data_IF_460262320277
#
_entry.id   IF_460262320277
#
_cell.length_a   1.000
_cell.length_b   1.000
_cell.length_c   1.000
_cell.angle_alpha   90.00
_cell.angle_beta   90.00
_cell.angle_gamma   90.00
#
_symmetry.space_group_name_H-M   'P 1'
#
loop_
_entity.id
_entity.type
_entity.pdbx_description
1 polymer ?
#
# COMPACT_ATOMS: atom_id res chain seq x y z
N UNK A 1 -25.15 13.63 -3.15
CA UNK A 1 -25.23 13.49 -1.65
C UNK A 1 -24.68 14.32 -0.76
N UNK A 2 -25.39 15.19 -0.03
CA UNK A 2 -24.38 16.51 0.53
C UNK A 2 -23.43 16.28 1.46
N UNK A 3 -23.42 15.23 2.17
CA UNK A 3 -22.32 14.94 3.38
C UNK A 3 -21.35 13.99 2.47
N UNK A 4 -20.31 13.95 2.89
CA UNK A 4 -19.17 13.29 2.58
C UNK A 4 -19.38 12.06 3.45
N UNK A 5 -18.37 10.82 3.21
CA UNK A 5 -18.17 9.64 3.84
C UNK A 5 -16.95 10.38 5.11
N UNK A 6 -15.94 11.15 4.78
CA UNK A 6 -15.03 11.11 5.14
C UNK A 6 -15.16 11.53 6.97
N UNK A 7 -14.69 10.96 8.08
CA UNK A 7 -14.70 11.45 9.22
C UNK A 7 -14.65 13.11 9.46
N UNK A 8 -15.46 13.68 9.83
CA UNK A 8 -15.10 15.00 10.75
C UNK A 8 -15.86 14.93 12.17
N UNK A 9 -15.25 15.54 13.17
CA UNK A 9 -15.78 15.13 14.86
C UNK A 9 -17.11 16.16 14.75
N UNK A 10 -17.56 15.69 15.29
CA UNK A 10 -19.23 16.20 15.45
C UNK A 10 -18.92 17.56 16.54
N UNK A 11 -19.45 18.00 16.44
CA UNK A 11 -19.78 19.08 17.69
C UNK A 11 -20.51 19.33 18.57
N UNK A 12 -20.87 18.02 19.19
CA UNK A 12 -22.18 17.72 19.96
C UNK A 12 -21.30 16.69 21.02
N UNK A 13 -22.18 16.39 22.21
CA UNK A 13 -22.30 15.51 23.08
C UNK A 13 -22.28 13.89 22.61
N UNK A 14 -21.22 13.24 23.20
CA UNK A 14 -20.60 11.50 22.86
C UNK A 14 -21.96 10.73 23.70
N UNK A 15 -22.82 10.16 23.03
CA UNK A 15 -24.19 9.27 23.54
C UNK A 15 -24.09 8.06 23.52
N UNK A 16 -24.48 7.22 24.76
CA UNK A 16 -23.86 5.53 24.22
C UNK A 16 -24.82 5.26 23.44
N UNK A 17 -24.90 4.25 22.33
CA UNK A 17 -25.24 3.62 21.30
C UNK A 17 -25.15 4.09 19.91
N UNK A 18 -24.73 5.78 19.67
CA UNK A 18 -24.09 5.86 18.61
C UNK A 18 -22.72 5.20 18.62
N UNK A 19 -22.27 5.56 16.69
CA UNK A 19 -21.18 5.35 16.42
C UNK A 19 -20.07 5.66 16.85
N UNK A 20 -18.98 4.84 17.40
CA UNK A 20 -17.88 5.05 18.19
C UNK A 20 -16.98 6.21 17.62
N UNK A 21 -16.26 7.22 18.71
CA UNK A 21 -15.22 8.35 17.58
C UNK A 21 -14.06 7.51 17.55
N UNK A 22 -13.34 7.90 16.79
CA UNK A 22 -11.95 6.95 16.45
C UNK A 22 -11.44 8.12 17.90
N UNK A 23 -10.14 7.10 18.47
CA UNK A 23 -9.44 8.07 19.53
C UNK A 23 -8.29 6.85 19.43
N UNK A 24 -7.26 7.44 20.28
CA UNK A 24 -5.69 6.65 20.23
C UNK A 24 -5.77 5.28 20.25
N UNK A 25 -7.05 4.83 21.01
CA UNK A 25 -6.98 3.41 21.49
C UNK A 25 -7.30 2.38 20.58
N UNK A 26 -7.79 3.11 19.61
CA UNK A 26 -7.39 2.24 18.65
C UNK A 26 -6.50 1.89 17.88
N UNK A 27 -5.41 2.40 17.89
CA UNK A 27 -4.24 2.31 17.27
C UNK A 27 -3.36 0.96 17.73
N UNK A 28 -3.25 0.50 15.96
CA UNK A 28 -2.17 -0.48 15.76
C UNK A 28 -1.11 -0.80 16.42
N UNK A 29 -0.35 -1.90 17.04
CA UNK A 29 0.89 -1.78 17.49
C UNK A 29 1.89 -1.01 16.33
N UNK A 30 3.36 -0.64 17.13
CA UNK A 30 4.02 0.23 16.26
C UNK A 30 4.78 -0.57 15.38
N UNK A 31 4.85 -2.15 15.77
CA UNK A 31 5.74 -3.06 14.69
C UNK A 31 5.14 -3.41 13.59
N UNK A 32 3.57 -3.21 13.56
CA UNK A 32 2.66 -3.85 12.41
C UNK A 32 2.13 -2.65 12.13
N UNK A 33 1.59 -0.96 12.67
CA UNK A 33 1.78 -0.60 11.62
C UNK A 33 2.31 -0.22 10.45
N UNK A 34 1.10 0.03 9.08
CA UNK A 34 1.34 -0.16 7.74
C UNK A 34 2.14 -1.29 7.40
N UNK A 35 1.62 -2.47 7.88
CA UNK A 35 2.04 -3.65 7.18
C UNK A 35 1.01 -4.02 6.10
N UNK A 36 1.11 -5.19 5.17
CA UNK A 36 0.00 -6.04 4.14
C UNK A 36 -0.06 -7.18 4.99
N UNK A 37 -1.46 -7.45 5.08
CA UNK A 37 -1.97 -8.80 5.30
C UNK A 37 -0.48 -10.00 5.12
N UNK A 38 0.40 -9.56 3.95
CA UNK A 38 1.01 -10.43 3.35
C UNK A 38 2.54 -10.74 4.59
N UNK A 39 2.12 -9.54 5.89
CA UNK A 39 3.53 -9.45 6.76
C UNK A 39 4.64 -8.39 6.32
N UNK A 40 4.67 -7.96 4.66
CA UNK A 40 5.61 -7.08 3.99
C UNK A 40 4.77 -5.83 4.54
N UNK A 41 5.87 -4.57 4.23
CA UNK A 41 5.35 -3.27 4.04
C UNK A 41 5.33 -2.90 2.89
N UNK A 42 4.17 -1.78 1.80
CA UNK A 42 4.15 -1.35 0.36
C UNK A 42 5.15 0.12 0.63
N UNK A 43 5.86 -0.33 -0.89
CA UNK A 43 6.57 0.98 -1.18
C UNK A 43 6.10 1.42 -2.86
N UNK A 44 5.99 2.19 -2.98
CA UNK A 44 5.14 2.81 -4.31
C UNK A 44 6.55 3.46 -5.11
N UNK A 45 6.72 2.64 -6.24
CA UNK A 45 7.74 2.34 -7.16
C UNK A 45 7.73 3.32 -8.29
N UNK A 46 8.43 4.19 -8.83
CA UNK A 46 8.19 4.70 -10.04
C UNK A 46 9.21 4.69 -10.92
N UNK A 47 10.45 4.05 -10.93
CA UNK A 47 11.79 3.78 -11.79
C UNK A 47 12.10 2.30 -11.34
N UNK A 48 12.95 1.32 -12.18
CA UNK A 48 13.88 0.60 -11.65
C UNK A 48 14.66 0.92 -10.69
N UNK A 49 15.57 1.79 -10.86
CA UNK A 49 16.78 1.98 -10.24
C UNK A 49 16.06 1.96 -8.54
N UNK A 50 14.90 2.46 -8.16
CA UNK A 50 14.36 2.50 -7.16
C UNK A 50 14.49 1.58 -6.34
N UNK A 51 14.13 0.49 -7.05
CA UNK A 51 14.63 -1.07 -6.60
C UNK A 51 15.38 -1.51 -6.05
N UNK A 52 16.60 -0.83 -6.49
CA UNK A 52 18.03 -1.62 -5.76
C UNK A 52 17.95 -0.41 -4.14
N UNK A 53 17.48 0.09 -3.66
CA UNK A 53 17.72 0.52 -2.58
C UNK A 53 16.87 -0.79 -1.54
N UNK A 54 16.28 -1.77 -2.36
CA UNK A 54 15.39 -2.49 -1.49
C UNK A 54 16.01 -4.11 -1.56
N UNK A 55 17.05 -3.89 -2.36
CA UNK A 55 18.23 -5.60 -2.33
C UNK A 55 18.52 -6.17 -1.32
N UNK A 56 18.13 -5.41 -0.42
CA UNK A 56 18.79 -6.08 1.24
C UNK A 56 18.05 -6.00 2.41
N UNK A 57 16.49 -5.61 1.90
CA UNK A 57 15.68 -5.98 2.87
C UNK A 57 14.06 -6.50 1.85
N UNK A 58 14.07 -7.54 1.12
CA UNK A 58 14.09 -7.93 0.31
C UNK A 58 11.96 -8.61 0.95
N UNK A 59 12.78 -9.26 2.03
CA UNK A 59 11.90 -10.05 2.59
C UNK A 59 10.35 -9.02 3.15
N UNK A 60 11.01 -8.33 3.88
CA UNK A 60 9.98 -6.59 4.53
C UNK A 60 9.16 -5.93 3.76
N UNK A 61 9.80 -5.77 2.87
CA UNK A 61 9.01 -4.90 1.84
C UNK A 61 8.34 -5.17 0.91
N UNK A 62 7.45 -5.04 0.03
CA UNK A 62 6.97 -5.43 -1.46
C UNK A 62 6.63 -4.10 -1.77
N UNK A 63 6.63 -3.87 -3.59
CA UNK A 63 7.01 -3.05 -4.39
C UNK A 63 5.60 -2.81 -4.98
N UNK A 64 4.80 -1.38 -4.92
CA UNK A 64 3.77 -1.72 -5.71
C UNK A 64 4.24 -0.19 -6.78
N UNK A 65 3.28 -0.57 -7.93
CA UNK A 65 3.98 0.33 -8.98
C UNK A 65 3.05 0.79 -9.15
N UNK A 66 3.53 2.73 -8.73
CA UNK A 66 2.56 3.31 -8.75
C UNK A 66 1.93 3.79 -10.30
N UNK A 67 0.38 4.65 -9.97
CA UNK A 67 -0.40 4.57 -11.30
C UNK A 67 0.31 6.05 -11.94
N UNK A 68 1.37 6.61 -12.03
CA UNK A 68 1.62 7.28 -12.58
C UNK A 68 2.61 7.00 -14.19
N UNK A 69 3.60 5.47 -13.57
CA UNK A 69 3.88 5.03 -14.06
C UNK A 69 3.20 4.50 -16.02
N UNK A 70 4.12 5.03 -16.68
CA UNK A 70 3.50 4.64 -18.63
C UNK A 70 3.63 3.35 -18.62
N UNK A 71 2.81 2.97 -19.55
CA UNK A 71 2.35 1.52 -19.92
C UNK A 71 3.98 0.62 -19.81
N UNK A 72 4.99 1.09 -20.68
CA UNK A 72 5.94 0.66 -21.02
C UNK A 72 7.06 0.33 -19.75
N UNK A 73 6.96 0.64 -18.92
CA UNK A 73 7.36 0.95 -17.53
C UNK A 73 7.54 -0.16 -16.58
N UNK A 74 6.24 -0.85 -16.37
CA UNK A 74 5.81 -1.95 -15.41
C UNK A 74 6.24 -3.20 -15.57
N UNK A 75 6.51 -3.49 -17.05
CA UNK A 75 7.16 -4.81 -17.22
C UNK A 75 8.42 -4.85 -16.72
N UNK A 76 9.59 -3.38 -17.26
CA UNK A 76 10.63 -2.88 -16.81
C UNK A 76 10.82 -3.74 -15.11
N UNK A 77 9.72 -3.01 -14.76
CA UNK A 77 10.23 -3.20 -13.36
C UNK A 77 9.76 -4.16 -12.39
N UNK A 78 8.89 -5.07 -13.17
CA UNK A 78 8.07 -6.32 -12.81
C UNK A 78 9.53 -6.96 -13.00
N UNK A 79 10.45 -7.45 -14.22
CA UNK A 79 11.32 -8.21 -14.39
C UNK A 79 12.82 -7.59 -13.51
N UNK A 80 13.00 -6.52 -13.44
CA UNK A 80 14.00 -5.82 -12.02
C UNK A 80 13.56 -6.72 -10.78
N UNK A 81 12.77 -6.51 -10.54
CA UNK A 81 11.88 -7.12 -9.24
C UNK A 81 11.95 -8.62 -9.42
N UNK A 82 12.30 -9.14 -10.12
CA UNK A 82 11.98 -10.99 -10.29
C UNK A 82 13.38 -10.71 -9.76
N UNK A 83 14.01 -10.31 -10.69
CA UNK A 83 15.99 -10.36 -10.64
C UNK A 83 16.32 -10.03 -9.02
N UNK A 84 15.72 -9.28 -8.27
CA UNK A 84 16.04 -9.09 -6.76
C UNK A 84 15.24 -9.82 -6.11
N UNK A 85 14.21 -10.26 -5.97
CA UNK A 85 13.29 -11.77 -5.61
C UNK A 85 12.34 -10.90 -4.78
N UNK A 86 12.13 -9.57 -4.86
CA UNK A 86 11.37 -8.42 -3.92
C UNK A 86 9.56 -8.81 -4.52
N UNK A 87 9.32 -9.11 -3.72
CA UNK A 87 6.96 -9.72 -4.04
C UNK A 87 6.95 -7.80 -4.43
N UNK A 88 5.94 -8.17 -5.45
CA UNK A 88 5.21 -7.35 -6.04
C UNK A 88 3.49 -7.39 -5.63
N UNK A 89 2.82 -6.49 -5.58
CA UNK A 89 1.28 -6.29 -5.36
C UNK A 89 0.60 -6.59 -6.05
N UNK A 90 -0.49 -7.88 -6.04
CA UNK A 90 -0.85 -8.39 -7.42
C UNK A 90 -1.79 -7.77 -8.39
N UNK A 91 -1.94 -6.52 -7.70
CA UNK A 91 -2.53 -5.19 -8.73
C UNK A 91 -1.94 -4.60 -8.98
N UNK A 92 -0.91 -4.74 -9.47
CA UNK A 92 0.21 -4.38 -10.78
C UNK A 92 -0.47 -4.70 -12.06
N UNK A 93 -0.49 -3.55 -12.76
CA UNK A 93 -1.15 -3.47 -14.51
C UNK A 93 -0.23 -4.56 -15.43
N UNK A 94 0.98 -4.55 -15.04
CA UNK A 94 1.74 -6.13 -15.59
C UNK A 94 1.19 -7.25 -15.04
N UNK A 95 0.62 -7.74 -13.95
CA UNK A 95 -0.05 -8.76 -13.52
C UNK A 95 -1.27 -8.78 -13.60
N UNK A 96 -2.25 -7.76 -14.23
CA UNK A 96 -3.10 -7.92 -14.95
C UNK A 96 -3.54 -8.05 -16.47
N UNK A 97 -2.44 -7.40 -17.14
CA UNK A 97 -2.47 -7.87 -18.66
C UNK A 97 -2.24 -9.82 -18.59
N UNK A 98 -1.74 -10.16 -18.09
CA UNK A 98 -0.86 -11.50 -18.37
C UNK A 98 -2.16 -12.25 -17.76
N UNK A 99 -2.95 -12.07 -17.47
CA UNK A 99 -4.19 -12.81 -16.51
C UNK A 99 -5.66 -12.30 -17.53
N UNK A 100 -5.16 -12.16 -18.61
CA UNK A 100 -6.82 -12.11 -19.40
C UNK A 100 -6.19 -12.92 -20.70
#
# INVERSE_FOLDING_TARGET
IKIKQSWRKPRGRRVKGQILMPNTGYGSNKKTRHMLPSGSRDISVHTAKELEVLRTCNKSYCTEIAHNVSSKNPTAIAERGAQLAISHQSQCRACSEENE
#
